data_IF_436019156020
#
_entry.id   IF_436019156020
#
_cell.length_a   1.000
_cell.length_b   1.000
_cell.length_c   1.000
_cell.angle_alpha   90.00
_cell.angle_beta   90.00
_cell.angle_gamma   90.00
#
_symmetry.space_group_name_H-M   'P 1'
#
loop_
_entity.id
_entity.type
_entity.pdbx_description
1 polymer ?
#
# COMPACT_ATOMS: atom_id res chain seq x y z
N UNK A 1 27.09 -6.80 -9.61
CA UNK A 1 28.64 -6.07 -9.57
C UNK A 1 29.33 -5.80 -11.23
N UNK A 2 29.03 -7.37 -12.07
CA UNK A 2 29.65 -7.17 -13.55
C UNK A 2 28.69 -5.99 -14.25
N UNK A 3 27.56 -6.10 -14.65
CA UNK A 3 26.52 -5.29 -14.64
C UNK A 3 27.24 -3.71 -14.69
N UNK A 4 27.51 -3.36 -13.81
CA UNK A 4 27.86 -2.25 -12.80
C UNK A 4 29.02 -1.53 -13.91
N UNK A 5 30.38 -3.25 -13.15
CA UNK A 5 31.44 -2.91 -14.46
C UNK A 5 31.77 -2.56 -15.53
N UNK A 6 30.96 -3.38 -16.18
CA UNK A 6 30.23 -3.27 -17.90
C UNK A 6 29.62 -1.88 -17.98
N UNK A 7 29.48 -1.01 -16.87
CA UNK A 7 28.86 0.48 -17.17
C UNK A 7 27.57 0.41 -17.68
N UNK A 8 26.84 -0.90 -17.81
CA UNK A 8 25.37 -1.13 -18.52
C UNK A 8 24.47 -0.15 -18.61
N UNK A 9 24.27 0.01 -16.92
CA UNK A 9 23.10 1.44 -16.35
C UNK A 9 23.27 2.77 -17.10
N UNK A 10 24.58 3.13 -17.79
CA UNK A 10 24.84 4.31 -18.89
C UNK A 10 23.36 4.20 -19.47
N UNK A 11 22.74 3.16 -20.13
CA UNK A 11 21.77 3.08 -21.41
C UNK A 11 20.42 3.55 -21.14
N UNK A 12 20.04 3.24 -19.59
CA UNK A 12 18.87 3.56 -19.03
C UNK A 12 18.89 5.08 -18.97
N UNK A 13 18.01 5.55 -19.91
CA UNK A 13 17.54 6.44 -19.85
C UNK A 13 16.65 7.48 -18.99
N UNK A 14 15.37 6.60 -18.25
CA UNK A 14 14.54 6.85 -17.51
C UNK A 14 13.85 5.66 -16.55
N UNK A 15 13.35 5.94 -15.01
CA UNK A 15 13.93 4.77 -14.09
C UNK A 15 12.38 5.27 -13.46
N UNK A 16 10.70 4.22 -13.83
CA UNK A 16 9.80 4.68 -13.21
C UNK A 16 9.95 4.34 -12.08
N UNK A 17 9.66 4.87 -10.71
CA UNK A 17 9.79 4.81 -9.58
C UNK A 17 8.37 4.37 -8.95
N UNK A 18 7.72 3.59 -8.78
CA UNK A 18 6.41 3.25 -8.15
C UNK A 18 6.12 3.91 -6.87
N UNK A 19 6.98 4.94 -6.38
CA UNK A 19 6.67 5.87 -5.21
C UNK A 19 7.59 6.90 -4.97
N UNK A 20 7.77 7.75 -4.35
CA UNK A 20 8.73 8.68 -3.91
C UNK A 20 9.33 8.36 -3.33
N UNK A 21 9.42 7.30 -2.06
CA UNK A 21 10.11 6.54 -1.08
C UNK A 21 11.55 5.96 -2.58
N UNK A 22 11.04 5.31 -3.43
CA UNK A 22 11.65 4.57 -4.18
C UNK A 22 12.32 5.32 -5.13
N UNK A 23 11.89 6.43 -5.61
CA UNK A 23 12.38 7.37 -6.27
C UNK A 23 13.83 7.57 -5.53
N UNK A 24 14.08 8.02 -3.87
CA UNK A 24 14.56 9.04 -3.31
C UNK A 24 15.68 8.19 -2.84
N UNK A 25 15.41 6.12 -3.20
CA UNK A 25 16.58 5.34 -2.75
C UNK A 25 17.25 5.68 -4.16
N UNK A 26 16.54 5.52 -5.45
CA UNK A 26 17.57 5.52 -6.35
C UNK A 26 18.31 6.73 -6.04
N UNK A 27 17.33 7.69 -6.44
CA UNK A 27 18.60 8.97 -6.52
C UNK A 27 19.69 8.98 -5.90
N UNK A 28 19.81 8.66 -4.53
CA UNK A 28 21.10 8.41 -3.60
C UNK A 28 22.05 7.75 -4.31
N UNK A 29 21.66 6.68 -5.05
CA UNK A 29 23.00 6.29 -6.36
C UNK A 29 23.50 7.21 -7.15
N UNK A 30 24.34 7.74 -7.24
CA UNK A 30 24.88 8.77 -8.56
C UNK A 30 24.58 8.48 -10.00
N UNK A 31 24.81 7.03 -10.43
CA UNK A 31 24.15 6.46 -11.89
C UNK A 31 22.81 6.66 -12.18
N UNK A 32 21.94 6.75 -10.75
CA UNK A 32 20.62 7.37 -11.36
C UNK A 32 19.88 8.60 -10.90
N UNK A 33 20.61 9.16 -10.17
CA UNK A 33 20.01 10.57 -9.67
C UNK A 33 18.94 11.78 -10.82
N UNK A 34 19.76 11.47 -11.83
CA UNK A 34 18.91 12.80 -12.80
C UNK A 34 18.48 11.74 -13.84
N UNK A 35 18.23 10.54 -13.38
CA UNK A 35 16.96 9.48 -14.63
C UNK A 35 16.00 8.68 -13.75
N UNK A 36 15.41 9.15 -12.81
CA UNK A 36 14.14 8.67 -11.81
C UNK A 36 12.97 9.81 -12.04
N UNK A 37 11.87 8.90 -12.07
CA UNK A 37 10.75 9.79 -12.35
C UNK A 37 9.77 9.11 -11.22
N UNK A 38 8.92 9.47 -10.58
CA UNK A 38 7.67 8.74 -9.43
C UNK A 38 6.43 9.01 -10.20
N UNK A 39 6.11 7.68 -10.11
CA UNK A 39 4.64 7.62 -10.84
C UNK A 39 3.77 6.72 -9.98
N UNK A 40 2.77 6.57 -8.93
CA UNK A 40 2.40 5.49 -8.35
C UNK A 40 1.64 4.42 -9.15
N UNK A 41 1.42 3.23 -8.89
CA UNK A 41 0.90 2.22 -9.80
C UNK A 41 -0.55 2.49 -9.71
N UNK A 42 -1.06 2.18 -11.22
CA UNK A 42 -2.38 2.39 -10.79
C UNK A 42 -3.46 1.15 -10.66
N UNK A 43 -4.86 1.78 -10.52
CA UNK A 43 -5.37 0.94 -10.17
C UNK A 43 -7.38 1.39 -10.66
N UNK A 44 -7.59 0.33 -11.59
CA UNK A 44 -9.20 0.22 -12.22
C UNK A 44 -10.38 1.37 -11.03
N UNK A 45 -10.77 2.13 -11.97
CA UNK A 45 -11.62 2.83 -11.33
C UNK A 45 -13.08 1.99 -10.33
N UNK A 46 -12.97 2.04 -9.78
CA UNK A 46 -14.66 1.53 -8.93
C UNK A 46 -15.27 2.44 -8.60
N UNK A 47 -16.48 1.62 -8.83
CA UNK A 47 -17.79 2.91 -8.07
C UNK A 47 -17.87 2.90 -6.76
N UNK A 48 -18.10 3.95 -6.27
CA UNK A 48 -18.46 4.18 -4.81
C UNK A 48 -19.86 3.66 -4.26
N UNK A 49 -19.79 2.97 -2.92
CA UNK A 49 -21.14 2.46 -2.82
C UNK A 49 -20.79 2.26 -1.41
N UNK A 50 -22.07 2.92 -0.75
CA UNK A 50 -22.22 3.23 0.80
C UNK A 50 -22.33 1.62 1.16
N UNK A 51 -21.93 1.44 1.94
CA UNK A 51 -21.95 0.34 2.58
C UNK A 51 -21.49 -0.18 4.36
N UNK A 52 -22.52 -0.60 4.74
CA UNK A 52 -22.77 -0.36 6.35
C UNK A 52 -21.37 -1.52 6.46
N UNK A 53 -20.61 -0.66 7.72
CA UNK A 53 -19.33 -1.26 8.15
C UNK A 53 -19.69 -2.24 9.42
N UNK A 54 -19.41 -3.84 8.98
CA UNK A 54 -19.36 -4.80 9.67
C UNK A 54 -18.19 -4.75 11.28
N UNK A 55 -18.34 -5.07 12.47
CA UNK A 55 -17.18 -4.94 13.54
C UNK A 55 -16.47 -6.15 13.49
N UNK A 56 -15.46 -5.55 12.34
CA UNK A 56 -14.25 -6.53 12.08
C UNK A 56 -13.06 -5.31 11.50
N UNK A 57 -11.88 -6.12 11.73
CA UNK A 57 -10.76 -5.46 11.37
C UNK A 57 -10.42 -6.58 10.02
N UNK A 58 -10.07 -5.80 9.06
CA UNK A 58 -9.46 -6.64 7.70
C UNK A 58 -7.63 -6.47 7.78
N UNK A 59 -7.36 -7.42 7.48
CA UNK A 59 -5.87 -8.48 6.84
C UNK A 59 -5.73 -8.92 5.68
N UNK A 60 -5.54 -8.13 4.74
CA UNK A 60 -5.50 -9.38 3.32
C UNK A 60 -4.26 -9.34 2.39
N UNK A 61 -3.39 -10.37 2.65
CA UNK A 61 -2.37 -10.66 1.58
C UNK A 61 -1.55 -11.95 2.32
N UNK A 62 -0.57 -11.71 2.13
CA UNK A 62 0.29 -13.36 2.58
C UNK A 62 0.91 -13.20 3.59
N UNK A 63 -0.19 -14.26 4.38
CA UNK A 63 1.04 -14.61 5.62
C UNK A 63 2.39 -15.01 5.95
N UNK A 64 3.21 -13.64 5.74
CA UNK A 64 4.67 -14.11 6.16
C UNK A 64 5.11 -12.85 7.30
N UNK A 65 6.47 -13.16 7.46
CA UNK A 65 7.31 -12.18 8.34
C UNK A 65 7.25 -10.68 7.42
N UNK A 66 7.84 -10.80 6.55
CA UNK A 66 8.26 -9.33 6.03
C UNK A 66 6.78 -8.29 6.06
N UNK A 67 5.19 -9.32 5.83
CA UNK A 67 4.61 -8.62 5.76
C UNK A 67 3.77 -8.15 7.47
N UNK A 68 4.82 -8.55 8.62
CA UNK A 68 4.04 -7.88 9.63
C UNK A 68 3.46 -8.88 10.51
N UNK A 69 3.34 -10.19 10.00
CA UNK A 69 1.94 -10.76 10.46
C UNK A 69 2.70 -11.45 11.72
N UNK A 70 3.45 -11.40 12.23
CA UNK A 70 4.20 -12.10 13.75
C UNK A 70 4.00 -10.84 14.33
N UNK A 71 3.97 -9.22 14.28
CA UNK A 71 3.40 -8.17 14.78
C UNK A 71 2.41 -8.59 15.24
N UNK A 72 1.31 -8.23 13.98
CA UNK A 72 -0.11 -8.33 14.35
C UNK A 72 -0.86 -9.41 14.84
N UNK A 73 -0.24 -10.70 14.83
CA UNK A 73 -0.68 -11.50 15.58
C UNK A 73 -0.17 -11.41 17.19
N UNK A 74 0.85 -10.63 18.23
CA UNK A 74 1.11 -10.35 19.09
C UNK A 74 0.09 -9.26 19.60
N UNK A 75 -0.52 -8.60 18.46
CA UNK A 75 -1.09 -7.84 19.15
C UNK A 75 -2.36 -8.18 19.11
N UNK A 76 -2.95 -8.99 17.87
CA UNK A 76 -4.28 -10.00 18.25
C UNK A 76 -4.85 -10.20 19.76
N UNK A 77 -3.73 -11.47 20.17
CA UNK A 77 -3.82 -11.82 21.54
C UNK A 77 -4.18 -11.07 22.19
N UNK A 78 -3.22 -9.82 22.01
CA UNK A 78 -4.12 -8.89 23.74
C UNK A 78 -4.82 -7.94 23.66
N UNK A 79 -5.42 -8.13 22.43
CA UNK A 79 -6.47 -7.65 21.71
C UNK A 79 -8.39 -8.80 22.05
N UNK A 80 -8.38 -9.38 23.03
CA UNK A 80 -9.69 -10.29 22.73
C UNK A 80 -10.75 -10.15 22.14
N UNK A 81 -11.19 -8.80 22.61
CA UNK A 81 -12.75 -8.42 22.05
C UNK A 81 -12.60 -7.52 20.57
N UNK A 82 -11.40 -7.73 20.13
CA UNK A 82 -11.38 -7.15 18.58
C UNK A 82 -11.68 -8.66 18.03
N UNK A 83 -12.64 -8.23 16.74
CA UNK A 83 -12.54 -8.83 15.79
C UNK A 83 -11.67 -9.02 14.71
N UNK A 84 -10.93 -9.85 14.17
CA UNK A 84 -9.97 -9.65 13.19
C UNK A 84 -10.44 -11.09 12.01
N UNK A 85 -10.64 -10.67 10.93
CA UNK A 85 -10.63 -11.54 9.48
C UNK A 85 -9.35 -10.86 8.67
N UNK A 86 -8.84 -12.23 8.24
CA UNK A 86 -7.27 -12.68 7.58
C UNK A 86 -7.82 -13.35 6.46
N UNK A 87 -7.43 -12.91 5.02
CA UNK A 87 -7.66 -13.19 3.82
C UNK A 87 -6.43 -13.17 3.08
N UNK A 88 -6.00 -14.52 3.16
CA UNK A 88 -4.77 -14.75 2.51
C UNK A 88 -4.42 -16.18 3.24
N UNK A 89 -3.00 -16.62 2.73
CA UNK A 89 -2.24 -17.67 2.70
C UNK A 89 -1.19 -17.34 3.07
N UNK A 90 -0.34 -18.26 3.74
CA UNK A 90 1.38 -18.10 3.20
C UNK A 90 1.67 -19.13 4.92
N UNK A 91 3.54 -18.96 4.75
CA UNK A 91 4.41 -19.67 5.87
C UNK A 91 3.63 -19.92 6.92
N UNK A 92 3.13 -18.48 7.68
CA UNK A 92 2.27 -18.12 9.25
C UNK A 92 0.76 -18.51 9.56
N UNK A 93 0.17 -19.03 7.85
CA UNK A 93 -0.99 -19.86 8.20
C UNK A 93 -1.47 -20.41 9.58
N UNK A 94 -0.48 -21.76 9.80
CA UNK A 94 -0.86 -22.19 10.78
C UNK A 94 -0.78 -21.54 12.26
N UNK A 95 -0.28 -20.40 12.46
CA UNK A 95 -0.26 -19.79 13.46
C UNK A 95 -1.11 -18.59 13.63
N UNK A 96 -1.71 -18.04 12.82
CA UNK A 96 -2.67 -17.33 12.50
C UNK A 96 -3.94 -18.12 12.65
N UNK A 97 -4.53 -19.49 12.24
CA UNK A 97 -5.28 -20.34 12.72
C UNK A 97 -5.39 -20.36 14.00
N UNK A 98 -4.58 -20.60 15.21
CA UNK A 98 -4.26 -20.58 15.93
C UNK A 98 -4.99 -19.58 16.97
N UNK A 99 -5.28 -18.38 16.54
CA UNK A 99 -5.93 -17.31 17.57
C UNK A 99 -7.07 -17.08 17.46
N UNK A 100 -8.02 -17.31 18.71
CA UNK A 100 -9.17 -17.25 18.78
C UNK A 100 -10.21 -16.41 18.43
N UNK A 101 -9.44 -14.80 17.93
CA UNK A 101 -10.26 -13.86 17.84
C UNK A 101 -10.35 -13.01 16.07
N UNK A 102 -9.15 -14.39 15.68
CA UNK A 102 -8.56 -14.64 14.37
C UNK A 102 -9.71 -15.48 13.17
N UNK A 103 -10.32 -14.76 12.02
CA UNK A 103 -10.90 -15.85 11.41
C UNK A 103 -10.17 -15.55 10.38
N UNK A 104 -9.13 -16.81 9.56
CA UNK A 104 -8.71 -17.10 8.27
C UNK A 104 -10.12 -17.51 7.42
N UNK A 105 -9.96 -16.69 6.36
CA UNK A 105 -11.00 -16.80 5.88
C UNK A 105 -10.24 -17.64 4.02
N UNK A 106 -9.25 -17.81 4.02
CA UNK A 106 -8.16 -18.16 3.07
C UNK A 106 -8.16 -17.12 2.00
N UNK A 107 -7.08 -17.35 0.92
CA UNK A 107 -7.04 -16.04 -0.03
C UNK A 107 -8.55 -16.01 -0.81
N UNK A 108 -8.98 -14.76 -0.72
CA UNK A 108 -9.95 -14.17 -1.94
C UNK A 108 -9.40 -13.43 -2.57
N UNK A 109 -10.38 -13.02 -3.46
CA UNK A 109 -10.31 -12.17 -4.80
C UNK A 109 -12.15 -11.90 -5.75
N UNK A 110 -11.67 -11.07 -6.07
CA UNK A 110 -13.35 -10.79 -6.83
C UNK A 110 -13.92 -9.82 -6.36
N UNK A 111 -15.42 -10.00 -6.11
CA UNK A 111 -16.54 -9.85 -5.93
C UNK A 111 -16.38 -10.38 -3.98
N UNK A 112 -15.84 -11.22 -3.72
CA UNK A 112 -15.52 -11.76 -2.41
C UNK A 112 -14.94 -10.84 -1.20
N UNK A 113 -13.47 -10.77 -1.85
CA UNK A 113 -12.48 -9.82 -1.13
C UNK A 113 -13.17 -8.50 -1.24
N UNK A 114 -13.76 -8.13 -2.64
CA UNK A 114 -14.54 -6.80 -2.46
C UNK A 114 -15.17 -6.61 -1.26
N UNK A 115 -16.23 -7.46 -1.31
CA UNK A 115 -17.38 -7.66 -0.19
C UNK A 115 -16.82 -7.30 1.45
N UNK A 116 -15.35 -8.05 1.65
CA UNK A 116 -14.96 -7.69 2.37
C UNK A 116 -13.85 -6.64 2.82
N UNK A 117 -13.75 -6.15 2.37
CA UNK A 117 -13.10 -4.71 2.25
C UNK A 117 -14.26 -3.88 2.59
N UNK A 118 -15.09 -4.10 1.41
CA UNK A 118 -15.96 -2.24 2.08
C UNK A 118 -17.15 -2.73 3.44
N UNK A 119 -17.00 -4.00 3.83
CA UNK A 119 -18.01 -4.29 5.06
C UNK A 119 -16.47 -4.13 5.96
N UNK A 120 -15.67 -4.19 6.07
CA UNK A 120 -14.51 -3.96 7.47
C UNK A 120 -14.60 -2.50 8.11
N UNK A 121 -14.26 -2.41 9.44
CA UNK A 121 -14.36 -1.03 9.90
C UNK A 121 -13.38 -0.62 9.27
N UNK A 122 -11.99 -0.96 9.39
CA UNK A 122 -10.89 -0.43 9.03
C UNK A 122 -10.27 -1.94 8.34
N UNK A 123 -8.67 -1.59 7.50
CA UNK A 123 -8.36 -2.45 7.18
C UNK A 123 -6.84 -2.48 7.86
N UNK A 124 -5.59 -3.07 7.83
CA UNK A 124 -4.61 -2.94 8.60
C UNK A 124 -3.34 -3.75 7.49
N UNK A 125 -2.51 -2.64 7.32
CA UNK A 125 -1.24 -2.89 6.24
C UNK A 125 -0.11 -3.10 7.02
N UNK A 126 0.34 -4.16 7.87
CA UNK A 126 1.12 -3.96 9.22
C UNK A 126 2.96 -4.11 8.40
N UNK A 127 3.09 -3.82 7.23
CA UNK A 127 4.29 -4.15 7.08
C UNK A 127 5.61 -4.13 7.44
N UNK A 128 6.62 -4.84 7.79
CA UNK A 128 8.02 -4.50 8.23
C UNK A 128 8.91 -4.51 7.31
N UNK A 129 8.88 -5.04 5.86
CA UNK A 129 9.73 -4.25 4.60
C UNK A 129 9.10 -3.06 3.94
N UNK A 130 9.87 -2.75 3.34
CA UNK A 130 10.41 -1.79 2.35
C UNK A 130 8.88 -2.31 1.25
N UNK A 131 7.76 -1.53 1.40
CA UNK A 131 6.82 -1.66 0.41
C UNK A 131 6.56 -0.31 -0.34
N UNK A 132 6.59 -0.43 -1.89
CA UNK A 132 6.85 0.86 -2.90
C UNK A 132 5.31 1.66 -2.93
N UNK A 133 4.60 0.89 -3.38
CA UNK A 133 2.82 1.20 -3.74
C UNK A 133 2.11 0.61 -3.61
N UNK A 134 1.78 -0.36 -2.43
CA UNK A 134 1.02 -1.84 -2.43
C UNK A 134 -1.00 -1.26 -2.92
N UNK A 135 -0.63 -2.28 -3.56
CA UNK A 135 -2.15 -2.38 -3.86
C UNK A 135 -3.26 -2.64 -3.05
N UNK A 136 -3.19 -3.57 -2.21
CA UNK A 136 -4.13 -3.70 -1.01
C UNK A 136 -4.32 -2.20 -0.02
N UNK A 137 -3.33 -1.25 -0.08
CA UNK A 137 -3.57 0.21 0.54
C UNK A 137 -4.78 0.83 -0.35
N UNK A 138 -4.36 0.99 -2.05
CA UNK A 138 -4.97 1.47 -2.34
C UNK A 138 -6.50 0.85 -2.83
N UNK A 139 -7.02 -0.42 -3.15
CA UNK A 139 -8.18 -1.33 -3.01
C UNK A 139 -8.61 -0.76 -1.95
N UNK A 140 -8.01 -1.21 -0.39
CA UNK A 140 -9.16 -0.53 0.61
C UNK A 140 -9.50 0.93 0.44
N UNK A 141 -8.74 1.56 -0.05
CA UNK A 141 -9.21 3.06 -0.07
C UNK A 141 -10.55 3.31 -0.78
N UNK A 142 -10.05 2.79 -2.25
CA UNK A 142 -11.04 3.33 -3.32
C UNK A 142 -12.37 2.13 -2.85
N UNK A 143 -12.10 1.18 -2.18
CA UNK A 143 -13.90 0.05 -1.62
C UNK A 143 -14.50 1.20 -0.83
N UNK A 144 -13.70 2.27 -0.02
CA UNK A 144 -14.50 2.93 1.45
C UNK A 144 -14.12 2.15 2.83
N UNK A 145 -12.49 1.86 2.52
CA UNK A 145 -12.14 1.06 3.92
C UNK A 145 -11.36 2.09 4.21
N UNK A 146 -11.07 2.65 5.82
CA UNK A 146 -9.95 3.41 5.87
C UNK A 146 -8.58 2.16 6.24
N UNK A 147 -7.66 2.69 5.96
CA UNK A 147 -6.80 1.59 6.36
C UNK A 147 -5.29 2.48 7.73
N UNK A 148 -5.21 1.69 8.47
CA UNK A 148 -3.98 1.46 9.25
C UNK A 148 -2.69 0.83 8.87
N UNK A 149 -1.89 1.94 8.07
CA UNK A 149 -0.99 1.29 7.55
C UNK A 149 0.42 1.27 8.55
N UNK A 150 1.41 0.69 8.07
CA UNK A 150 2.97 0.71 8.65
C UNK A 150 3.89 2.18 8.52
N UNK A 151 4.34 2.80 9.17
CA UNK A 151 4.96 3.73 8.60
C UNK A 151 6.88 3.64 7.84
N UNK A 152 6.39 2.82 7.14
CA UNK A 152 7.37 2.40 6.13
C UNK A 152 7.57 2.46 4.89
N UNK A 153 8.11 2.62 3.77
CA UNK A 153 8.61 2.61 2.27
C UNK A 153 7.70 3.66 1.85
N UNK A 154 6.99 3.43 0.54
CA UNK A 154 5.78 4.12 0.17
C UNK A 154 4.48 4.38 0.76
N UNK A 155 4.00 3.25 1.95
CA UNK A 155 2.76 3.38 2.60
C UNK A 155 2.45 4.34 2.73
N UNK A 156 3.17 5.13 3.42
CA UNK A 156 2.74 6.66 4.14
C UNK A 156 2.28 7.53 2.48
N UNK A 157 2.86 7.52 1.69
CA UNK A 157 2.33 7.83 0.12
C UNK A 157 0.79 7.89 0.07
N UNK A 158 0.56 6.88 0.19
CA UNK A 158 -0.77 6.57 -0.22
C UNK A 158 -1.64 7.03 0.96
N UNK A 159 -2.02 7.59 2.67
CA UNK A 159 -2.67 7.46 3.35
C UNK A 159 -2.72 9.26 3.93
N UNK A 160 -4.04 9.70 3.44
CA UNK A 160 -4.03 10.52 4.22
C UNK A 160 -4.37 10.72 5.73
N UNK A 161 -3.08 10.59 6.48
CA UNK A 161 -3.23 10.85 7.49
C UNK A 161 -4.25 11.75 8.43
N UNK A 162 -5.24 11.10 9.61
CA UNK A 162 -6.28 11.55 9.52
C UNK A 162 -7.77 11.67 9.45
N UNK A 163 -7.64 10.92 7.92
CA UNK A 163 -8.61 11.72 7.01
C UNK A 163 -9.21 10.01 6.47
N UNK A 164 -8.33 9.83 6.26
CA UNK A 164 -8.73 8.60 5.24
C UNK A 164 -7.76 6.79 6.25
N UNK A 165 -7.31 6.96 7.20
CA UNK A 165 -6.16 6.30 7.71
C UNK A 165 -5.56 6.96 9.04
N UNK A 166 -4.63 5.89 9.71
CA UNK A 166 -3.42 6.24 10.74
C UNK A 166 -2.25 5.79 10.00
N UNK A 167 -1.03 6.06 10.53
CA UNK A 167 0.41 5.42 10.57
C UNK A 167 0.61 5.18 11.87
N UNK A 168 0.99 4.10 11.92
CA UNK A 168 2.27 3.65 13.26
C UNK A 168 3.30 2.72 12.62
N UNK A 169 4.34 3.14 13.86
CA UNK A 169 5.92 2.72 13.41
C UNK A 169 5.87 1.21 13.32
N UNK A 170 6.51 0.96 12.02
CA UNK A 170 6.64 -0.52 11.38
C UNK A 170 7.74 -1.24 12.71
N UNK A 171 7.07 -2.37 12.77
CA UNK A 171 7.22 -3.35 13.58
C UNK A 171 7.09 -3.02 15.19
N UNK A 172 6.22 -2.42 15.96
CA UNK A 172 6.12 -1.77 17.06
C UNK A 172 4.62 -1.92 17.61
N UNK A 173 4.98 -3.12 18.15
CA UNK A 173 3.27 -3.48 18.86
C UNK A 173 2.85 -2.88 19.18
N UNK A 174 3.38 -2.35 20.03
CA UNK A 174 2.80 -1.30 21.19
C UNK A 174 1.99 0.25 20.30
N UNK A 175 2.85 0.75 19.57
CA UNK A 175 2.25 1.81 18.85
C UNK A 175 1.31 1.11 17.70
N UNK A 176 0.80 -0.34 17.38
CA UNK A 176 -0.33 -1.04 16.33
C UNK A 176 -1.42 -0.77 16.86
N UNK A 177 -0.71 -1.38 18.05
CA UNK A 177 -1.62 -1.63 19.36
C UNK A 177 -2.76 -0.46 19.86
N UNK A 178 -2.23 0.66 20.57
CA UNK A 178 -3.04 2.07 20.62
C UNK A 178 -3.33 2.64 19.04
N UNK A 179 -3.44 2.15 17.95
CA UNK A 179 -3.51 2.91 17.02
C UNK A 179 -4.96 1.81 16.39
N UNK A 180 -5.01 0.76 16.69
CA UNK A 180 -5.79 -0.41 16.51
C UNK A 180 -7.04 -0.43 17.84
N UNK A 181 -7.27 0.35 18.85
CA UNK A 181 -7.61 0.49 20.05
C UNK A 181 -8.44 1.64 20.08
N UNK A 182 -7.62 3.16 19.66
CA UNK A 182 -8.34 4.41 19.43
C UNK A 182 -9.71 3.89 17.86
N UNK A 183 -8.88 3.14 16.67
CA UNK A 183 -9.64 3.19 15.37
C UNK A 183 -11.27 2.16 16.21
N UNK A 184 -10.57 1.12 16.64
CA UNK A 184 -11.95 0.46 17.27
C UNK A 184 -12.80 0.65 18.29
N UNK A 185 -12.23 1.68 19.43
CA UNK A 185 -13.68 2.13 20.08
C UNK A 185 -13.67 3.41 19.43
N UNK A 186 -13.60 4.39 18.35
CA UNK A 186 -14.67 5.48 17.80
C UNK A 186 -15.11 5.09 16.54
N UNK A 187 -16.46 4.34 16.59
CA UNK A 187 -16.82 4.39 15.05
C UNK A 187 -17.19 5.46 14.48
N UNK A 188 -17.52 6.58 15.20
CA UNK A 188 -17.50 7.58 14.24
C UNK A 188 -16.37 8.26 13.28
N UNK A 189 -15.31 8.20 14.32
CA UNK A 189 -13.74 8.67 13.32
C UNK A 189 -13.80 7.86 12.03
N UNK A 190 -13.35 6.20 12.30
CA UNK A 190 -14.00 5.47 11.50
C UNK A 190 -14.88 5.45 10.03
N UNK A 191 -15.83 5.98 10.38
CA UNK A 191 -17.23 6.18 9.28
C UNK A 191 -16.86 7.68 9.03
N UNK A 192 -16.19 8.57 9.34
CA UNK A 192 -15.61 10.02 8.92
C UNK A 192 -14.26 9.60 8.06
N UNK A 193 -13.39 8.83 8.09
CA UNK A 193 -12.30 8.44 7.33
C UNK A 193 -13.53 7.73 6.38
N UNK A 194 -13.82 6.55 6.31
CA UNK A 194 -14.20 5.92 5.44
C UNK A 194 -15.30 6.70 4.21
N UNK A 195 -15.91 7.97 4.83
CA UNK A 195 -16.47 8.90 4.11
C UNK A 195 -15.58 10.03 3.03
N UNK A 196 -14.60 10.18 4.05
CA UNK A 196 -13.38 10.67 3.25
C UNK A 196 -12.06 10.16 2.01
N UNK A 197 -12.72 8.27 2.13
CA UNK A 197 -12.27 8.48 0.94
C UNK A 197 -13.13 8.28 0.02
N UNK A 198 -13.98 8.84 -0.19
CA UNK A 198 -14.76 8.64 -1.50
C UNK A 198 -13.93 9.86 -2.39
N UNK A 199 -12.98 10.41 -1.76
CA UNK A 199 -12.34 11.56 -2.31
C UNK A 199 -11.13 11.35 -2.87
N UNK A 200 -10.51 9.96 -2.59
CA UNK A 200 -9.07 9.66 -3.02
C UNK A 200 -9.70 8.78 -4.67
N UNK A 201 -8.24 9.02 -5.41
CA UNK A 201 -8.20 8.97 -6.35
C UNK A 201 -6.86 8.28 -6.71
N UNK A 202 -6.36 7.37 -7.31
CA UNK A 202 -5.32 6.77 -8.06
C UNK A 202 -5.73 7.03 -9.38
N UNK A 203 -4.39 6.89 -10.41
CA UNK A 203 -4.41 6.98 -11.62
C UNK A 203 -5.24 5.55 -11.98
N UNK A 204 -6.21 5.74 -13.48
CA UNK A 204 -6.55 4.49 -14.13
C UNK A 204 -5.32 4.12 -14.56
N UNK A 205 -5.36 2.81 -15.18
CA UNK A 205 -4.47 2.62 -16.87
C UNK A 205 -4.17 3.34 -17.47
N UNK A 206 -4.92 4.44 -18.33
CA UNK A 206 -5.46 4.91 -19.21
C UNK A 206 -4.56 5.95 -18.74
N UNK A 207 -4.80 6.77 -17.72
CA UNK A 207 -4.19 7.70 -17.29
C UNK A 207 -2.62 7.79 -16.68
N UNK A 208 -2.10 6.38 -16.65
CA UNK A 208 -0.69 5.81 -16.11
C UNK A 208 -0.30 5.77 -17.29
N UNK A 209 -1.03 5.10 -18.50
CA UNK A 209 -0.24 4.66 -19.86
C UNK A 209 -0.16 6.35 -20.63
N UNK A 210 -0.96 7.59 -19.97
CA UNK A 210 -0.95 9.19 -20.88
C UNK A 210 0.48 9.43 -19.91
N UNK A 211 0.77 9.18 -18.79
CA UNK A 211 1.94 9.96 -18.24
C UNK A 211 3.10 8.99 -18.65
N UNK A 212 3.00 7.59 -18.97
CA UNK A 212 4.33 7.02 -19.27
C UNK A 212 4.60 7.40 -20.83
N UNK A 213 3.32 7.96 -21.95
CA UNK A 213 3.47 8.24 -23.09
C UNK A 213 4.41 9.80 -23.09
N UNK A 214 4.22 10.66 -22.15
CA UNK A 214 4.67 11.93 -21.81
C UNK A 214 6.23 12.04 -21.67
N UNK A 215 6.34 10.80 -20.60
CA UNK A 215 7.54 10.32 -20.07
C UNK A 215 8.55 10.17 -21.25
N UNK A 216 8.31 8.88 -22.47
CA UNK A 216 9.00 8.87 -23.35
C UNK A 216 8.78 9.62 -24.19
N UNK A 217 7.61 10.52 -24.76
CA UNK A 217 7.97 11.47 -25.84
C UNK A 217 9.19 12.52 -25.26
N UNK A 218 9.08 13.33 -24.29
CA UNK A 218 10.09 14.28 -23.70
C UNK A 218 11.47 13.43 -24.07
N UNK A 219 11.82 12.20 -23.43
CA UNK A 219 12.98 11.68 -23.73
C UNK A 219 13.48 11.50 -25.71
N UNK A 220 12.43 11.25 -26.56
CA UNK A 220 12.63 10.90 -27.63
C UNK A 220 12.64 12.22 -28.18
N UNK A 221 12.06 13.52 -27.91
CA UNK A 221 12.39 14.76 -28.60
C UNK A 221 13.65 14.97 -28.10
N UNK A 222 13.76 15.02 -27.11
CA UNK A 222 14.91 15.37 -26.32
C UNK A 222 16.49 15.02 -27.43
N UNK A 223 16.27 13.75 -27.69
CA UNK A 223 17.46 12.54 -28.64
C UNK A 223 17.06 13.33 -30.48
N UNK A 224 15.62 13.53 -30.83
CA UNK A 224 15.61 13.37 -31.91
C UNK A 224 15.80 15.16 -32.02
N UNK A 225 15.23 15.87 -31.23
CA UNK A 225 15.39 17.34 -31.55
C UNK A 225 16.72 18.02 -31.54
N UNK A 226 18.10 17.51 -30.85
CA UNK A 226 18.64 17.94 -31.06
C UNK A 226 19.68 18.76 -30.03
N UNK A 227 19.02 18.44 -28.56
CA UNK A 227 19.40 19.41 -27.44
C UNK A 227 20.76 18.63 -27.02
N UNK A 228 21.66 17.05 -27.46
CA UNK A 228 22.50 16.39 -27.61
C UNK A 228 23.44 16.91 -28.39
N UNK A 229 23.74 18.25 -29.18
CA UNK A 229 24.57 18.21 -29.36
C UNK A 229 25.40 19.62 -28.37
N UNK A 230 26.52 19.33 -27.87
CA UNK A 230 27.43 19.57 -26.61
C UNK A 230 28.29 18.97 -26.27
N UNK A 231 29.82 18.68 -26.79
CA UNK A 231 30.82 18.34 -26.04
C UNK A 231 30.91 16.44 -25.84
#
# INVERSE_FOLDING_TARGET
>A
EFWKWKGTYKYIDTMICCSEFMKSKMDSNPLFATKTVAMHNFIDKVEWKETEKKDYVLYFGRFSEEKGIGTLIKVCKELPDVQFIFAGTGPLEETVNGINNIKNVDFQKGEALEKLIREARFSIYPSEWYENCPFSVMESQMYGTPVLGANIGGIPELIQVGKTGELFESGNAEDLKKKIEKLWGDKKLCAEYSANCKDISFDTIDEYYEKIMKVYYEKIMKVYCGENKQG
#
